data_IF_010098432772
#
_entry.id   IF_010098432772
#
_cell.length_a   1.000
_cell.length_b   1.000
_cell.length_c   1.000
_cell.angle_alpha   90.00
_cell.angle_beta   90.00
_cell.angle_gamma   90.00
#
_symmetry.space_group_name_H-M   'P 1'
#
loop_
_entity.id
_entity.type
_entity.pdbx_description
1 polymer ?
#
# COMPACT_ATOMS: atom_id res chain seq x y z
N UNK A 1 -43.07 35.82 -33.11
CA UNK A 1 -42.76 34.57 -33.76
C UNK A 1 -41.23 34.58 -33.77
N UNK A 2 -40.68 33.91 -32.76
CA UNK A 2 -39.00 33.84 -33.24
C UNK A 2 -38.73 33.38 -31.74
N UNK A 3 -38.29 31.90 -32.26
CA UNK A 3 -37.45 31.39 -31.54
C UNK A 3 -36.40 31.01 -32.04
N UNK A 4 -35.16 31.60 -31.36
CA UNK A 4 -33.93 31.22 -31.16
C UNK A 4 -33.38 30.00 -30.58
N UNK A 5 -33.07 29.32 -31.59
CA UNK A 5 -32.46 28.08 -30.88
C UNK A 5 -31.08 28.21 -31.11
N UNK A 6 -30.64 27.37 -29.39
CA UNK A 6 -29.09 28.01 -29.29
C UNK A 6 -27.91 26.03 -29.70
N UNK A 7 -28.18 26.20 -30.70
CA UNK A 7 -26.83 25.25 -30.72
C UNK A 7 -25.87 24.87 -30.34
N UNK A 8 -25.79 23.96 -29.40
CA UNK A 8 -24.29 23.41 -28.29
C UNK A 8 -23.81 22.65 -29.78
N UNK A 9 -22.48 23.44 -30.31
CA UNK A 9 -21.21 23.02 -30.99
C UNK A 9 -21.04 22.02 -29.85
N UNK A 10 -20.79 20.28 -30.02
CA UNK A 10 -19.82 19.94 -29.54
C UNK A 10 -18.42 19.70 -30.62
N UNK A 11 -17.29 20.13 -29.84
CA UNK A 11 -16.35 20.45 -29.99
C UNK A 11 -15.42 18.68 -30.34
N UNK A 12 -14.93 18.73 -31.71
CA UNK A 12 -14.35 17.91 -31.97
C UNK A 12 -13.13 17.48 -31.32
N UNK A 13 -12.87 16.26 -30.77
CA UNK A 13 -11.70 16.25 -29.68
C UNK A 13 -10.60 15.66 -31.04
N UNK A 14 -9.48 16.39 -30.75
CA UNK A 14 -8.07 16.05 -31.62
C UNK A 14 -7.57 14.45 -31.82
N UNK A 15 -7.22 14.07 -32.55
CA UNK A 15 -6.77 12.82 -32.57
C UNK A 15 -5.67 13.10 -32.20
N UNK A 16 -5.15 12.81 -31.19
CA UNK A 16 -3.66 12.02 -30.22
C UNK A 16 -3.43 11.45 -30.79
N UNK A 17 -2.06 11.86 -31.97
CA UNK A 17 -1.21 10.54 -32.93
C UNK A 17 -0.27 10.68 -31.95
N UNK A 18 -0.04 9.31 -31.48
CA UNK A 18 0.84 9.09 -30.58
C UNK A 18 2.31 8.55 -31.01
N UNK A 19 2.43 8.68 -32.51
CA UNK A 19 3.98 8.69 -33.05
C UNK A 19 5.09 8.98 -32.30
N UNK A 20 5.32 8.40 -31.26
CA UNK A 20 6.28 8.50 -30.31
C UNK A 20 7.23 7.54 -31.19
N UNK A 21 8.38 7.40 -31.78
CA UNK A 21 9.87 6.73 -31.75
C UNK A 21 9.68 5.77 -31.45
N UNK A 22 9.43 4.31 -32.73
CA UNK A 22 9.37 3.28 -32.52
C UNK A 22 10.87 2.84 -32.50
N UNK A 23 11.96 3.47 -32.31
CA UNK A 23 13.31 3.36 -32.66
C UNK A 23 14.14 3.61 -31.54
N UNK A 24 13.24 3.93 -29.74
CA UNK A 24 14.27 3.55 -28.85
C UNK A 24 14.04 2.51 -28.01
N UNK A 25 14.64 1.34 -28.48
CA UNK A 25 14.51 -0.20 -27.77
C UNK A 25 15.10 0.55 -26.43
N UNK A 26 14.34 0.35 -25.21
CA UNK A 26 14.36 0.00 -24.20
C UNK A 26 15.69 -0.99 -24.29
N UNK A 27 16.58 -1.30 -24.34
CA UNK A 27 17.09 -2.75 -23.65
C UNK A 27 16.95 -3.00 -22.30
N UNK A 28 15.60 -2.90 -22.27
CA UNK A 28 15.18 -3.52 -21.36
C UNK A 28 16.40 -4.74 -20.08
N UNK A 29 17.15 -3.78 -19.05
CA UNK A 29 18.01 -5.17 -18.45
C UNK A 29 16.87 -4.93 -17.22
N UNK A 30 15.80 -6.07 -17.42
CA UNK A 30 15.54 -6.75 -16.15
C UNK A 30 15.58 -6.29 -14.98
N UNK A 31 15.13 -5.35 -14.26
CA UNK A 31 15.48 -5.79 -12.35
C UNK A 31 15.99 -7.02 -12.30
N UNK A 32 17.15 -7.61 -11.80
CA UNK A 32 17.19 -8.75 -11.05
C UNK A 32 16.05 -8.73 -10.40
N UNK A 33 15.94 -9.89 -9.97
CA UNK A 33 14.56 -10.12 -8.86
C UNK A 33 15.79 -10.60 -7.82
N UNK A 34 15.29 -9.97 -7.09
CA UNK A 34 15.94 -10.44 -5.66
C UNK A 34 15.71 -11.06 -5.14
N UNK A 35 16.42 -12.59 -5.25
CA UNK A 35 16.46 -13.39 -4.17
C UNK A 35 17.08 -13.03 -2.77
N UNK A 36 15.62 -12.92 -2.14
CA UNK A 36 15.81 -12.85 -0.25
C UNK A 36 16.91 -14.02 -0.39
N UNK A 37 18.37 -13.91 0.29
CA UNK A 37 19.08 -14.97 0.66
C UNK A 37 18.61 -15.96 1.36
N UNK A 38 18.36 -17.14 1.18
CA UNK A 38 18.10 -17.68 2.55
C UNK A 38 19.35 -17.61 3.71
N UNK A 39 18.57 -17.34 4.93
CA UNK A 39 19.78 -17.41 5.96
C UNK A 39 20.89 -18.41 5.79
N UNK A 40 21.86 -18.37 6.52
CA UNK A 40 23.01 -19.70 6.55
C UNK A 40 22.61 -20.42 7.80
N UNK A 41 21.88 -21.69 7.38
CA UNK A 41 21.67 -22.96 8.27
C UNK A 41 22.96 -23.04 8.97
N UNK A 42 22.61 -22.73 10.57
CA UNK A 42 23.70 -22.69 11.54
C UNK A 42 23.26 -24.26 12.16
N UNK A 43 24.75 -25.28 11.97
CA UNK A 43 24.23 -26.64 12.36
C UNK A 43 24.07 -26.82 14.05
N UNK A 44 23.23 -27.53 14.60
CA UNK A 44 23.04 -27.74 15.70
C UNK A 44 24.58 -27.83 16.76
N UNK A 45 24.53 -27.02 18.18
CA UNK A 45 25.46 -27.65 19.02
C UNK A 45 25.99 -28.86 18.89
N UNK A 46 27.16 -29.74 18.44
CA UNK A 46 27.51 -30.87 19.07
C UNK A 46 27.68 -31.09 20.82
N UNK A 47 27.15 -32.29 20.94
CA UNK A 47 27.44 -32.64 22.33
C UNK A 47 28.48 -33.13 22.36
N UNK A 48 29.25 -33.21 23.05
CA UNK A 48 30.73 -34.42 23.21
C UNK A 48 30.33 -35.23 24.36
N UNK A 49 30.21 -36.62 24.34
CA UNK A 49 30.31 -37.77 25.02
C UNK A 49 31.74 -38.44 24.70
N UNK A 50 32.04 -39.12 25.34
CA UNK A 50 33.56 -39.64 25.52
C UNK A 50 33.26 -41.08 25.13
N UNK A 51 33.82 -41.82 24.32
CA UNK A 51 33.80 -42.87 23.83
C UNK A 51 34.81 -44.01 25.04
N UNK A 52 34.69 -45.14 24.76
CA UNK A 52 35.56 -46.64 24.13
C UNK A 52 34.51 -47.67 24.17
N UNK A 53 34.32 -48.29 23.51
CA UNK A 53 35.00 -49.29 23.09
C UNK A 53 34.32 -50.73 21.96
N UNK A 54 35.29 -50.93 20.70
CA UNK A 54 34.83 -52.34 20.24
C UNK A 54 34.23 -52.67 19.29
N UNK A 55 34.50 -52.93 18.49
CA UNK A 55 33.49 -53.95 17.43
C UNK A 55 33.66 -54.21 16.15
N UNK A 56 34.60 -55.32 15.60
CA UNK A 56 35.08 -55.87 13.98
C UNK A 56 33.70 -55.75 13.32
N UNK A 57 33.52 -55.79 12.52
CA UNK A 57 33.88 -56.82 10.97
C UNK A 57 33.46 -56.16 9.66
N UNK A 58 34.56 -56.79 8.64
CA UNK A 58 34.07 -56.77 7.03
C UNK A 58 32.91 -56.40 6.34
N UNK A 59 33.98 -55.36 4.76
CA UNK A 59 33.78 -55.83 3.75
C UNK A 59 32.34 -56.32 3.16
N UNK A 60 31.49 -56.41 1.87
CA UNK A 60 31.85 -55.85 0.59
C UNK A 60 30.64 -55.49 -0.06
N UNK A 61 30.94 -54.63 -1.10
CA UNK A 61 30.55 -53.81 -2.30
C UNK A 61 29.15 -54.37 -2.91
N UNK A 62 28.39 -53.41 -3.27
CA UNK A 62 27.21 -53.54 -4.67
C UNK A 62 27.75 -51.87 -5.34
N UNK A 63 27.80 -52.64 -6.43
CA UNK A 63 27.93 -51.20 -7.68
C UNK A 63 26.53 -51.73 -8.42
N UNK A 64 25.89 -50.78 -8.77
CA UNK A 64 24.10 -50.35 -9.80
C UNK A 64 24.44 -49.02 -10.61
N UNK A 65 25.88 -48.76 -11.43
CA UNK A 65 24.84 -49.45 -12.72
C UNK A 65 24.00 -48.51 -13.30
N UNK A 66 24.40 -46.89 -13.58
CA UNK A 66 23.26 -46.25 -14.78
C UNK A 66 23.29 -46.47 -16.13
N UNK A 67 22.12 -46.54 -16.80
CA UNK A 67 22.04 -46.68 -18.51
C UNK A 67 22.21 -45.52 -19.00
N UNK A 68 23.22 -45.58 -20.17
CA UNK A 68 23.34 -43.84 -20.75
C UNK A 68 22.34 -44.43 -21.90
N UNK A 69 21.76 -43.27 -22.98
CA UNK A 69 22.14 -43.00 -23.98
C UNK A 69 20.65 -43.73 -24.75
N UNK A 70 19.95 -42.64 -25.23
CA UNK A 70 19.78 -42.63 -27.11
C UNK A 70 19.55 -40.83 -27.33
N UNK A 71 20.28 -40.53 -28.63
CA UNK A 71 20.46 -39.42 -28.87
C UNK A 71 19.73 -39.69 -30.64
N UNK A 72 18.79 -39.50 -30.60
CA UNK A 72 17.93 -39.44 -32.23
C UNK A 72 16.66 -38.00 -32.26
N UNK A 73 18.28 -37.30 -32.96
CA UNK A 73 16.93 -36.06 -33.84
C UNK A 73 16.19 -36.60 -35.00
N UNK A 74 15.20 -35.53 -35.67
CA UNK A 74 14.54 -35.67 -36.64
C UNK A 74 14.01 -33.85 -36.51
N UNK A 75 15.11 -33.68 -37.49
CA UNK A 75 14.28 -32.20 -38.29
C UNK A 75 13.11 -32.91 -38.96
N UNK A 76 12.44 -31.85 -38.87
CA UNK A 76 11.48 -32.24 -40.34
C UNK A 76 10.85 -30.56 -40.72
N UNK A 77 10.78 -29.82 -41.46
CA UNK A 77 10.15 -28.77 -42.47
C UNK A 77 10.32 -29.51 -43.64
N UNK A 78 9.09 -28.91 -44.75
CA UNK A 78 8.62 -27.84 -44.73
C UNK A 78 7.40 -28.36 -45.54
N UNK A 79 6.73 -27.03 -45.85
CA UNK A 79 5.94 -26.68 -46.80
C UNK A 79 4.85 -25.64 -46.31
N UNK A 80 5.15 -24.77 -46.72
CA UNK A 80 4.42 -23.53 -47.87
C UNK A 80 3.04 -23.95 -48.29
N UNK A 81 2.11 -23.16 -47.70
CA UNK A 81 0.40 -23.16 -47.93
C UNK A 81 -0.01 -21.49 -48.15
N UNK A 82 0.08 -20.71 -49.59
CA UNK A 82 -0.72 -19.95 -49.63
C UNK A 82 -2.29 -20.06 -49.80
N UNK A 83 -2.67 -19.23 -49.33
CA UNK A 83 -4.63 -19.04 -49.93
C UNK A 83 -4.80 -17.74 -49.35
N UNK A 84 -4.86 -17.23 -50.88
CA UNK A 84 -5.81 -15.85 -50.75
C UNK A 84 -7.04 -16.19 -51.28
N UNK A 85 -8.19 -15.81 -50.45
CA UNK A 85 -9.89 -15.98 -50.61
C UNK A 85 -10.38 -14.58 -50.11
N UNK A 86 -10.71 -13.61 -50.72
CA UNK A 86 -12.00 -12.94 -50.82
C UNK A 86 -12.68 -12.84 -49.55
N UNK A 87 -12.81 -11.46 -49.06
CA UNK A 87 -14.04 -10.42 -49.82
C UNK A 87 -15.14 -10.71 -49.66
N UNK A 88 -15.89 -10.61 -48.45
CA UNK A 88 -17.16 -10.59 -48.81
C UNK A 88 -17.82 -9.76 -47.58
N UNK A 89 -18.16 -8.06 -47.83
CA UNK A 89 -18.77 -7.23 -46.97
C UNK A 89 -20.12 -7.96 -46.40
N UNK A 90 -20.92 -7.37 -45.67
CA UNK A 90 -21.44 -7.74 -45.18
C UNK A 90 -22.65 -6.55 -45.77
N UNK A 91 -23.69 -6.10 -45.85
CA UNK A 91 -24.79 -5.52 -46.76
C UNK A 91 -25.08 -4.44 -45.54
N UNK A 92 -25.44 -3.02 -45.64
CA UNK A 92 -26.20 -1.86 -45.67
C UNK A 92 -27.48 -2.51 -44.79
N UNK A 93 -27.59 -2.16 -43.40
CA UNK A 93 -28.77 -1.90 -42.80
C UNK A 93 -29.42 -0.62 -42.40
N UNK A 94 -30.96 -0.74 -43.11
CA UNK A 94 -31.35 0.68 -43.24
C UNK A 94 -31.81 1.10 -41.60
N UNK A 95 -32.20 2.31 -41.76
CA UNK A 95 -32.55 2.73 -39.99
C UNK A 95 -34.57 2.61 -39.92
N UNK A 96 -35.14 2.18 -39.18
CA UNK A 96 -36.37 1.38 -39.19
C UNK A 96 -36.73 1.09 -37.79
N UNK A 97 -36.63 1.61 -36.45
CA UNK A 97 -37.57 1.56 -35.53
C UNK A 97 -37.44 2.46 -34.32
N UNK A 98 -38.40 3.55 -33.90
CA UNK A 98 -38.73 4.37 -33.24
C UNK A 98 -39.33 3.29 -31.76
N UNK A 99 -38.44 3.21 -31.10
CA UNK A 99 -39.35 3.06 -29.75
C UNK A 99 -38.48 3.97 -29.05
N UNK A 100 -39.96 4.74 -28.23
CA UNK A 100 -40.03 5.69 -27.07
C UNK A 100 -40.02 5.02 -26.19
N UNK A 101 -39.00 5.27 -25.42
CA UNK A 101 -38.50 5.09 -23.73
C UNK A 101 -38.53 6.47 -22.81
N UNK A 102 -39.57 6.22 -22.44
CA UNK A 102 -40.34 6.90 -21.61
C UNK A 102 -38.75 7.70 -20.79
N UNK A 103 -38.88 9.18 -20.14
CA UNK A 103 -38.10 9.81 -18.98
C UNK A 103 -38.35 8.98 -18.12
N UNK A 104 -37.57 7.83 -17.42
CA UNK A 104 -37.19 7.79 -16.08
C UNK A 104 -36.61 8.90 -15.44
N UNK A 105 -37.33 9.49 -14.63
CA UNK A 105 -37.40 10.78 -13.82
C UNK A 105 -35.98 10.41 -13.13
N UNK A 106 -35.22 11.64 -13.34
CA UNK A 106 -34.04 11.95 -11.96
C UNK A 106 -35.03 11.86 -10.74
N UNK A 107 -34.66 10.75 -9.96
CA UNK A 107 -35.16 10.67 -8.77
C UNK A 107 -34.00 11.38 -7.64
N UNK A 108 -33.49 12.46 -7.69
CA UNK A 108 -32.36 12.79 -6.57
C UNK A 108 -33.05 12.08 -5.39
N UNK A 109 -32.10 10.84 -5.45
CA UNK A 109 -32.36 10.52 -4.05
C UNK A 109 -31.56 11.42 -3.40
N UNK A 110 -32.49 12.34 -2.27
CA UNK A 110 -31.67 12.67 -0.97
C UNK A 110 -31.77 10.91 -0.26
N UNK A 111 -30.64 11.30 1.01
CA UNK A 111 -30.33 9.53 1.14
C UNK A 111 -31.80 10.33 2.78
N UNK A 112 -32.52 9.79 2.66
CA UNK A 112 -33.59 9.55 3.89
C UNK A 112 -33.06 9.59 5.15
N UNK A 113 -32.16 10.40 5.60
CA UNK A 113 -32.59 10.08 7.25
C UNK A 113 -33.75 9.29 8.22
N UNK A 114 -33.62 8.01 7.83
CA UNK A 114 -34.46 6.94 7.92
C UNK A 114 -33.84 6.25 9.60
N UNK A 115 -35.47 6.87 9.85
CA UNK A 115 -35.94 6.51 11.67
C UNK A 115 -34.73 5.77 12.75
N UNK A 116 -34.09 6.73 13.17
CA UNK A 116 -33.14 6.21 14.42
C UNK A 116 -33.89 5.53 15.28
N UNK A 117 -33.54 3.51 14.96
CA UNK A 117 -34.17 2.64 15.70
C UNK A 117 -33.14 2.35 16.65
N UNK A 118 -32.78 2.75 17.75
CA UNK A 118 -32.41 2.19 18.76
C UNK A 118 -31.09 1.19 18.60
N UNK A 119 -30.04 1.95 17.88
CA UNK A 119 -29.03 0.77 18.60
C UNK A 119 -28.56 1.87 19.56
N UNK A 120 -28.27 1.74 20.58
CA UNK A 120 -27.72 1.75 21.95
C UNK A 120 -26.46 1.52 22.16
N UNK A 121 -25.67 2.69 22.31
CA UNK A 121 -24.11 3.05 22.33
C UNK A 121 -23.62 1.69 23.11
N UNK A 122 -23.49 0.18 23.14
CA UNK A 122 -22.43 -0.59 23.65
C UNK A 122 -21.20 -0.29 23.81
N UNK A 123 -20.45 0.90 22.86
CA UNK A 123 -19.00 1.33 22.97
C UNK A 123 -19.10 2.05 24.34
N UNK A 124 -20.05 2.62 24.72
CA UNK A 124 -19.84 3.86 25.39
C UNK A 124 -19.72 3.63 27.06
N UNK A 125 -19.52 1.66 27.34
CA UNK A 125 -19.35 1.44 28.07
C UNK A 125 -17.84 1.26 28.43
N UNK A 126 -17.01 0.34 27.36
CA UNK A 126 -16.20 0.60 27.26
C UNK A 126 -15.11 1.72 27.56
N UNK A 127 -15.45 2.81 26.86
CA UNK A 127 -15.11 3.89 27.19
C UNK A 127 -14.31 4.41 28.31
N UNK A 128 -15.95 4.32 29.01
CA UNK A 128 -15.92 4.80 30.25
C UNK A 128 -15.33 3.96 31.02
N UNK A 129 -14.23 2.81 31.16
CA UNK A 129 -13.67 2.36 31.61
C UNK A 129 -12.28 2.50 31.93
N UNK A 130 -11.89 3.17 30.48
CA UNK A 130 -10.40 3.62 30.14
C UNK A 130 -10.10 5.50 30.65
N UNK A 131 -11.22 5.86 30.44
CA UNK A 131 -10.93 7.14 31.27
C UNK A 131 -10.73 6.83 32.79
N UNK A 132 -9.16 7.09 33.22
CA UNK A 132 -9.29 7.29 34.76
C UNK A 132 -10.42 8.20 35.34
N UNK A 133 -10.87 8.39 36.19
CA UNK A 133 -11.91 8.95 37.25
C UNK A 133 -10.22 10.27 37.45
N UNK A 134 -10.70 11.25 36.64
CA UNK A 134 -9.38 12.35 36.80
C UNK A 134 -10.59 12.59 38.64
N UNK A 135 -9.90 12.28 39.73
CA UNK A 135 -10.35 12.58 40.84
C UNK A 135 -10.21 14.30 40.58
N UNK A 136 -11.01 14.84 40.81
CA UNK A 136 -11.25 16.12 41.47
C UNK A 136 -10.66 16.13 43.05
N UNK A 137 -9.47 16.62 43.40
CA UNK A 137 -8.84 16.72 44.43
C UNK A 137 -9.34 18.05 44.52
N UNK A 138 -10.56 18.30 45.39
CA UNK A 138 -11.56 18.75 46.20
C UNK A 138 -10.21 19.71 47.01
N UNK A 139 -9.61 20.70 46.74
CA UNK A 139 -8.86 21.52 47.34
C UNK A 139 -9.96 22.05 48.40
N UNK A 140 -9.77 21.40 49.23
CA UNK A 140 -10.30 22.12 51.16
C UNK A 140 -10.68 23.65 50.98
N UNK A 141 -11.67 23.64 50.55
CA UNK A 141 -12.44 24.92 50.90
C UNK A 141 -13.12 24.60 52.40
N UNK A 142 -12.71 25.27 53.31
CA UNK A 142 -12.64 25.59 54.51
C UNK A 142 -12.27 26.82 55.58
N UNK A 143 -12.77 28.05 55.70
CA UNK A 143 -12.79 28.35 56.40
C UNK A 143 -11.81 29.69 56.48
N UNK A 144 -12.63 31.41 55.79
CA UNK A 144 -11.94 32.64 56.50
C UNK A 144 -11.17 32.37 57.90
N UNK A 145 -9.69 32.55 57.29
CA UNK A 145 -8.75 32.79 58.61
C UNK A 145 -7.21 33.83 58.29
N UNK A 146 -7.56 35.23 58.43
CA UNK A 146 -6.97 36.38 58.39
C UNK A 146 -5.48 35.94 58.54
N UNK A 147 -4.43 36.85 57.24
CA UNK A 147 -3.60 36.82 57.40
C UNK A 147 -1.96 36.07 58.05
N UNK A 148 -2.29 35.17 57.81
CA UNK A 148 -0.78 34.43 58.03
C UNK A 148 0.12 33.95 56.86
N UNK A 149 0.74 34.66 56.60
CA UNK A 149 1.83 34.60 55.62
C UNK A 149 2.21 32.89 55.86
N UNK A 150 2.60 32.78 53.96
CA UNK A 150 2.81 31.60 54.18
C UNK A 150 3.93 31.20 54.83
N UNK A 151 4.07 30.34 55.99
CA UNK A 151 5.37 28.95 56.58
C UNK A 151 6.37 28.96 55.39
N UNK A 152 7.42 29.65 54.89
CA UNK A 152 8.31 28.70 54.00
C UNK A 152 8.60 27.48 54.29
N UNK A 153 7.88 26.67 53.70
CA UNK A 153 7.70 25.41 53.66
C UNK A 153 9.41 24.18 54.08
N UNK A 154 9.37 23.97 55.08
CA UNK A 154 10.32 23.16 55.92
C UNK A 154 10.85 22.49 54.70
N UNK A 155 12.78 22.62 54.62
CA UNK A 155 13.22 21.79 53.81
C UNK A 155 13.34 20.24 53.86
N UNK A 156 12.84 19.54 55.20
CA UNK A 156 12.50 18.20 55.82
C UNK A 156 11.43 17.37 54.48
N UNK A 157 10.47 18.74 53.80
CA UNK A 157 9.62 18.18 53.64
C UNK A 157 9.83 17.53 51.80
N UNK A 158 10.68 18.31 51.35
CA UNK A 158 11.19 17.94 49.93
C UNK A 158 11.31 16.88 49.01
N UNK A 159 11.70 15.91 49.57
CA UNK A 159 11.53 13.95 49.23
C UNK A 159 10.03 13.48 49.36
N UNK A 160 9.56 13.83 49.89
CA UNK A 160 8.61 13.38 49.87
C UNK A 160 7.77 14.44 48.81
N UNK A 161 7.54 15.28 48.42
CA UNK A 161 7.03 16.05 47.58
C UNK A 161 7.66 15.28 45.85
N UNK A 162 8.85 15.02 46.13
CA UNK A 162 9.63 14.67 44.83
C UNK A 162 9.08 13.58 44.49
N UNK A 163 9.13 12.70 45.57
CA UNK A 163 8.59 11.14 45.42
C UNK A 163 7.17 10.98 44.88
N UNK A 164 6.09 11.85 45.07
CA UNK A 164 4.77 11.95 45.10
C UNK A 164 4.51 12.29 43.51
N UNK A 165 6.01 13.26 43.48
CA UNK A 165 5.63 14.25 41.59
C UNK A 165 5.89 12.62 40.65
N UNK A 166 6.84 12.04 41.04
CA UNK A 166 7.97 10.97 40.45
C UNK A 166 6.33 9.86 39.93
N UNK A 167 6.10 9.55 41.52
CA UNK A 167 4.54 8.49 41.20
C UNK A 167 3.71 9.24 40.43
N UNK A 168 3.15 10.53 40.32
CA UNK A 168 2.49 10.86 39.72
C UNK A 168 2.85 11.11 38.00
N UNK A 169 4.06 10.76 37.68
CA UNK A 169 4.84 11.05 36.23
C UNK A 169 4.83 9.77 36.19
N UNK A 170 4.92 8.55 36.49
CA UNK A 170 4.60 7.15 36.68
C UNK A 170 3.44 6.88 36.23
N UNK A 171 2.43 7.42 36.65
CA UNK A 171 0.90 6.83 36.30
C UNK A 171 0.75 7.48 34.85
N UNK A 172 1.39 8.84 34.64
CA UNK A 172 0.66 9.69 33.34
C UNK A 172 1.66 8.67 32.26
N UNK A 173 2.73 8.10 32.57
CA UNK A 173 3.39 7.61 31.42
C UNK A 173 2.41 6.27 31.37
N UNK A 174 2.13 5.34 32.19
CA UNK A 174 0.97 4.17 32.02
C UNK A 174 -0.06 4.54 30.91
N UNK A 175 -0.61 5.67 31.45
CA UNK A 175 -1.97 5.80 30.70
C UNK A 175 -1.65 6.40 29.51
N UNK A 176 -0.52 7.16 29.07
CA UNK A 176 -0.05 7.29 27.65
C UNK A 176 0.07 6.20 26.73
N UNK A 177 1.10 5.25 27.17
CA UNK A 177 1.25 3.82 27.03
C UNK A 177 -0.43 3.20 26.86
N UNK A 178 -0.85 3.07 27.81
CA UNK A 178 -2.40 2.40 27.30
C UNK A 178 -3.31 3.57 26.17
N UNK A 179 -3.36 4.52 26.13
CA UNK A 179 -3.81 5.34 24.94
C UNK A 179 -3.24 5.21 24.05
N UNK A 180 -1.99 5.09 23.90
CA UNK A 180 -1.55 4.80 22.75
C UNK A 180 -1.65 3.46 22.18
N UNK A 181 -1.46 2.37 23.05
CA UNK A 181 -2.19 1.24 22.72
C UNK A 181 -3.74 0.87 21.86
N UNK A 182 -4.75 1.49 22.48
CA UNK A 182 -6.16 1.28 22.49
C UNK A 182 -6.37 2.25 21.20
N UNK A 183 -5.31 3.12 20.63
CA UNK A 183 -5.26 3.98 19.57
C UNK A 183 -4.90 2.99 18.50
N UNK A 184 -4.05 2.56 18.78
CA UNK A 184 -3.31 1.69 17.46
C UNK A 184 -4.36 0.36 17.02
N UNK A 185 -5.10 -0.37 18.49
CA UNK A 185 -6.02 -0.97 18.08
C UNK A 185 -7.49 -0.96 17.09
N UNK A 186 -7.77 0.41 17.82
CA UNK A 186 -8.69 1.49 17.22
C UNK A 186 -8.52 1.57 15.69
N UNK A 187 -7.54 2.00 15.15
CA UNK A 187 -7.15 2.30 13.74
C UNK A 187 -6.90 0.57 13.08
N UNK A 188 -6.33 0.20 14.05
CA UNK A 188 -6.29 -1.54 13.04
C UNK A 188 -8.04 -1.96 12.75
N UNK A 189 -8.65 -1.56 13.19
CA UNK A 189 -9.84 -2.44 13.54
C UNK A 189 -10.60 -1.45 12.43
N UNK A 190 -10.67 0.08 12.49
CA UNK A 190 -10.99 0.87 11.15
C UNK A 190 -10.65 0.56 9.86
N UNK A 191 -9.33 0.00 9.98
CA UNK A 191 -9.04 -0.37 8.92
C UNK A 191 -9.30 -1.69 8.15
N UNK A 192 -9.46 -2.66 9.02
CA UNK A 192 -9.79 -3.89 8.67
C UNK A 192 -11.68 -3.97 8.17
N UNK A 193 -12.49 -2.85 9.00
CA UNK A 193 -13.69 -2.47 8.55
C UNK A 193 -13.60 -2.03 6.71
N UNK A 194 -12.99 -0.93 7.02
CA UNK A 194 -13.00 -0.17 5.72
C UNK A 194 -12.51 -1.64 4.29
N UNK A 195 -11.69 -2.34 5.10
CA UNK A 195 -11.38 -3.50 3.68
C UNK A 195 -12.52 -4.59 3.88
N UNK A 196 -13.28 -4.94 4.19
CA UNK A 196 -14.06 -5.48 4.67
C UNK A 196 -15.35 -5.26 3.73
N UNK A 197 -15.30 -3.85 3.13
CA UNK A 197 -16.42 -3.02 2.75
C UNK A 197 -16.01 -3.31 1.59
N UNK A 198 -17.22 -4.46 1.11
CA UNK A 198 -17.08 -5.18 -0.59
C UNK A 198 -17.39 -4.12 -1.77
N UNK A 199 -17.13 -3.05 -1.18
CA UNK A 199 -17.10 -2.14 -2.37
C UNK A 199 -15.23 -1.49 -2.82
N UNK A 200 -15.20 -1.60 -1.66
CA UNK A 200 -13.31 -1.15 -0.98
C UNK A 200 -12.16 -1.94 -2.32
N UNK A 201 -12.59 -3.24 -2.07
CA UNK A 201 -11.80 -3.96 -3.36
C UNK A 201 -11.54 -4.20 -4.41
N UNK A 202 -13.05 -4.17 -5.15
CA UNK A 202 -12.89 -3.34 -6.55
C UNK A 202 -12.38 -2.11 -6.81
N UNK A 203 -13.01 -0.99 -6.43
CA UNK A 203 -11.83 -0.24 -5.99
C UNK A 203 -10.42 -0.22 -6.41
N UNK A 204 -9.87 -0.79 -5.09
CA UNK A 204 -8.42 -0.94 -5.67
C UNK A 204 -8.04 -1.77 -6.65
N UNK A 205 -8.70 -2.87 -6.93
CA UNK A 205 -8.50 -3.76 -7.88
C UNK A 205 -8.32 -3.13 -9.51
N UNK A 206 -9.14 -2.05 -9.63
CA UNK A 206 -9.19 -1.01 -11.00
C UNK A 206 -8.24 -0.16 -10.90
N UNK A 207 -8.23 0.27 -9.21
CA UNK A 207 -6.36 1.01 -9.42
C UNK A 207 -4.91 0.34 -9.89
N UNK A 208 -4.84 -0.53 -9.72
CA UNK A 208 -3.68 -1.74 -10.20
C UNK A 208 -4.20 -2.31 -11.74
N UNK A 209 -5.19 -2.02 -12.02
CA UNK A 209 -5.39 -2.52 -13.65
C UNK A 209 -5.12 -1.04 -14.19
N UNK A 210 -5.67 -0.23 -14.00
CA UNK A 210 -5.33 1.12 -14.89
C UNK A 210 -4.25 1.21 -14.85
N UNK A 211 -3.22 1.01 -13.58
CA UNK A 211 -1.95 1.82 -14.18
C UNK A 211 -0.91 0.56 -14.98
N UNK A 212 -1.51 -0.54 -15.14
CA UNK A 212 -1.13 -1.38 -16.00
C UNK A 212 -1.77 -1.38 -17.23
N UNK A 213 -2.86 -0.71 -17.76
CA UNK A 213 -3.47 -0.52 -19.09
C UNK A 213 -2.17 0.91 -19.35
N UNK A 214 -2.56 1.86 -18.43
CA UNK A 214 -2.04 3.16 -18.59
C UNK A 214 -0.14 3.53 -19.02
N UNK A 215 0.21 2.80 -18.01
CA UNK A 215 1.49 3.05 -17.48
C UNK A 215 2.83 1.87 -17.69
N UNK A 216 2.06 0.77 -17.59
CA UNK A 216 3.01 -0.77 -18.24
C UNK A 216 2.59 -0.77 -19.25
N UNK A 217 1.38 -1.02 -20.19
CA UNK A 217 1.25 -0.89 -21.33
C UNK A 217 1.07 -2.77 -21.20
N UNK A 218 0.49 -3.28 -20.09
CA UNK A 218 0.36 -4.93 -19.59
C UNK A 218 -0.96 -5.77 -19.54
N UNK A 219 -1.77 -4.36 -19.76
CA UNK A 219 -3.13 -4.78 -18.90
C UNK A 219 -4.11 -6.07 -19.74
N UNK A 220 -4.09 -6.89 -19.20
CA UNK A 220 -5.10 -8.56 -19.73
C UNK A 220 -6.68 -7.95 -19.81
N UNK A 221 -7.35 -8.97 -20.65
CA UNK A 221 -8.63 -8.91 -21.10
C UNK A 221 -9.58 -8.50 -19.73
N UNK A 222 -9.26 -9.29 -18.49
CA UNK A 222 -9.48 -9.19 -17.36
C UNK A 222 -9.38 -7.95 -16.70
N UNK A 223 -8.31 -7.18 -16.75
CA UNK A 223 -7.89 -6.10 -16.26
C UNK A 223 -8.63 -4.88 -16.97
N UNK A 224 -9.13 -5.34 -18.22
CA UNK A 224 -10.13 -4.33 -18.79
C UNK A 224 -11.37 -4.69 -18.52
N UNK A 225 -11.81 -5.54 -18.06
CA UNK A 225 -13.46 -5.87 -17.64
C UNK A 225 -13.62 -5.09 -16.20
N UNK A 226 -12.78 -5.53 -15.21
CA UNK A 226 -12.65 -4.48 -13.71
C UNK A 226 -12.34 -2.82 -14.24
N UNK A 227 -11.64 -2.85 -15.16
CA UNK A 227 -12.04 -1.35 -15.54
C UNK A 227 -13.27 -0.58 -16.03
N UNK A 228 -13.90 -1.46 -16.39
CA UNK A 228 -14.86 -0.87 -17.34
C UNK A 228 -16.39 -1.48 -16.67
N UNK A 229 -16.37 -2.25 -15.40
CA UNK A 229 -17.75 -2.47 -14.33
C UNK A 229 -17.62 -1.38 -13.66
N UNK A 230 -16.83 -0.24 -13.11
CA UNK A 230 -16.77 0.98 -12.42
C UNK A 230 -17.01 1.89 -12.43
N UNK A 231 -17.47 3.20 -11.86
CA UNK A 231 -17.21 4.46 -12.41
C UNK A 231 -16.67 4.90 -11.14
N UNK A 232 -16.57 4.15 -9.93
CA UNK A 232 -15.47 4.91 -9.13
C UNK A 232 -14.19 4.66 -9.15
N UNK A 233 -13.01 5.67 -9.06
CA UNK A 233 -11.75 5.69 -9.25
C UNK A 233 -11.33 6.01 -8.24
N UNK A 234 -10.05 5.15 -7.81
CA UNK A 234 -9.27 4.83 -6.79
C UNK A 234 -8.30 6.27 -7.22
N UNK A 235 -8.12 7.22 -6.59
CA UNK A 235 -7.00 8.40 -7.52
C UNK A 235 -5.66 7.83 -6.45
N UNK A 236 -5.31 7.52 -5.61
CA UNK A 236 -4.23 7.07 -4.31
C UNK A 236 -3.82 6.42 -4.41
N UNK A 237 -2.68 5.62 -4.55
CA UNK A 237 -2.06 4.14 -4.08
C UNK A 237 -1.88 4.04 -2.36
N UNK A 238 -2.39 2.71 -1.89
CA UNK A 238 -2.83 2.40 -0.85
C UNK A 238 -2.16 1.02 -0.83
N UNK A 239 -0.98 0.68 -0.34
CA UNK A 239 0.02 -0.47 -0.38
C UNK A 239 -0.83 -1.53 0.51
N UNK A 240 -1.18 -0.98 1.97
CA UNK A 240 -1.70 -1.99 2.55
C UNK A 240 -3.04 -2.91 1.83
N UNK A 241 -3.85 -1.85 1.52
CA UNK A 241 -5.26 -2.48 0.42
C UNK A 241 -4.52 -3.35 -0.33
N UNK A 242 -3.54 -2.58 -1.63
CA UNK A 242 -3.82 -3.57 -2.32
C UNK A 242 -2.64 -4.70 -2.46
N UNK A 243 -2.20 -4.74 -1.32
CA UNK A 243 -1.24 -5.87 -0.74
C UNK A 243 -2.13 -7.27 -0.53
N UNK A 244 -3.15 -6.70 -0.04
CA UNK A 244 -4.27 -7.59 0.79
C UNK A 244 -4.71 -8.80 -0.62
N UNK A 245 -4.51 -7.75 -1.94
CA UNK A 245 -5.52 -8.49 -2.90
C UNK A 245 -4.41 -9.56 -3.28
N UNK A 246 -3.22 -9.50 -3.50
CA UNK A 246 -2.14 -10.17 -3.08
C UNK A 246 -2.49 -11.45 -2.37
N UNK A 247 -2.32 -11.19 -1.20
CA UNK A 247 -2.52 -12.19 0.11
C UNK A 247 -4.16 -12.85 0.42
N UNK A 248 -4.63 -12.40 0.21
CA UNK A 248 -6.40 -13.15 -0.75
C UNK A 248 -6.36 -14.07 -1.73
N UNK A 249 -5.15 -13.76 -2.54
CA UNK A 249 -5.01 -14.72 -3.86
C UNK A 249 -6.03 -13.89 -4.93
N UNK A 250 -6.69 -12.74 -4.73
CA UNK A 250 -7.59 -12.27 -6.21
C UNK A 250 -6.32 -11.85 -7.42
N UNK A 251 -4.79 -10.96 -6.61
CA UNK A 251 -4.42 -10.89 -8.08
C UNK A 251 -2.98 -11.64 -7.73
N UNK A 252 -2.27 -12.21 -8.59
CA UNK A 252 -1.59 -12.80 -9.30
C UNK A 252 -0.39 -12.40 -9.32
N UNK A 253 -0.09 -11.25 -10.09
CA UNK A 253 1.10 -10.05 -10.63
C UNK A 253 2.20 -9.48 -10.16
N UNK A 254 2.37 -9.90 -8.94
CA UNK A 254 3.98 -9.70 -8.05
C UNK A 254 4.53 -8.83 -8.68
N UNK A 255 4.87 -8.56 -10.27
CA UNK A 255 5.60 -7.54 -10.52
C UNK A 255 5.23 -6.27 -10.70
N UNK A 256 3.79 -6.52 -10.92
CA UNK A 256 3.37 -5.14 -11.28
C UNK A 256 3.04 -4.43 -9.43
N UNK A 257 2.94 -5.04 -8.75
CA UNK A 257 3.00 -4.53 -7.11
C UNK A 257 3.97 -4.11 -7.13
N UNK A 258 5.25 -5.27 -7.37
CA UNK A 258 6.49 -4.39 -6.88
C UNK A 258 7.21 -3.22 -7.71
N UNK A 259 6.67 -3.08 -8.92
CA UNK A 259 6.51 -1.46 -10.00
C UNK A 259 5.88 -0.59 -9.17
N UNK A 260 5.11 -0.56 -8.59
CA UNK A 260 4.26 0.10 -8.08
C UNK A 260 4.55 0.89 -6.76
N UNK A 261 5.58 -0.27 -5.86
CA UNK A 261 5.22 0.25 -4.60
C UNK A 261 6.89 -0.42 -4.06
N UNK A 262 7.59 -0.39 -4.85
CA UNK A 262 9.32 -1.28 -4.84
C UNK A 262 9.19 -2.13 -3.90
N UNK A 263 7.90 -2.70 -3.42
CA UNK A 263 8.18 -3.61 -2.18
C UNK A 263 7.49 -5.11 -2.93
N UNK A 264 7.66 -5.98 -2.27
CA UNK A 264 6.95 -7.17 -2.25
C UNK A 264 5.56 -7.13 -1.64
N UNK A 265 4.67 -7.50 -1.47
CA UNK A 265 2.89 -7.41 -1.01
C UNK A 265 3.31 -7.84 0.26
N UNK A 266 3.68 -9.51 0.95
CA UNK A 266 3.97 -9.60 2.31
C UNK A 266 5.04 -8.99 2.55
N UNK A 267 5.78 -8.21 2.49
CA UNK A 267 6.63 -6.99 3.30
C UNK A 267 5.81 -6.38 3.64
N UNK A 268 4.59 -5.51 2.96
CA UNK A 268 3.84 -4.40 3.16
C UNK A 268 3.62 -4.03 4.30
N UNK A 269 2.63 -5.49 5.04
CA UNK A 269 1.92 -5.26 6.15
C UNK A 269 3.24 -5.37 7.30
N UNK A 270 4.25 -5.65 7.16
CA UNK A 270 5.54 -5.39 8.80
C UNK A 270 6.07 -4.42 8.71
N UNK A 271 5.75 -3.18 7.49
CA UNK A 271 6.41 -2.36 7.89
C UNK A 271 4.94 -1.02 8.93
N UNK A 272 5.49 -0.55 10.55
CA UNK A 272 4.57 0.29 11.38
C UNK A 272 5.31 1.43 10.73
N UNK A 273 6.13 1.81 10.33
CA UNK A 273 6.39 3.29 10.32
C UNK A 273 5.55 3.92 9.37
N UNK A 274 4.72 5.35 9.80
CA UNK A 274 3.61 5.60 8.79
C UNK A 274 4.07 6.61 7.83
N UNK A 275 5.16 7.27 8.39
CA UNK A 275 5.66 8.09 7.25
C UNK A 275 6.64 7.16 6.14
N UNK A 276 6.74 6.08 6.45
CA UNK A 276 7.23 5.52 5.30
C UNK A 276 6.04 4.89 4.33
N UNK A 277 5.24 4.40 5.41
CA UNK A 277 3.94 4.13 4.23
C UNK A 277 3.52 5.22 3.49
N UNK A 278 3.43 6.29 4.10
CA UNK A 278 2.76 7.18 3.47
C UNK A 278 4.11 7.95 2.14
N UNK A 279 4.74 7.36 2.26
CA UNK A 279 6.22 8.25 1.27
C UNK A 279 5.54 6.88 -0.25
N UNK A 280 5.85 5.43 0.44
CA UNK A 280 5.25 4.58 -0.40
C UNK A 280 4.00 4.83 -1.27
N UNK A 281 3.06 4.96 -0.41
CA UNK A 281 1.93 5.60 -1.13
C UNK A 281 2.11 6.66 -2.21
N UNK A 282 2.62 7.69 -1.87
CA UNK A 282 2.91 8.87 -2.86
C UNK A 282 3.35 8.92 -3.45
N UNK A 283 4.52 8.13 -3.59
CA UNK A 283 5.20 7.31 -5.05
C UNK A 283 4.56 6.56 -5.97
N UNK A 284 3.40 5.78 -5.62
CA UNK A 284 2.53 5.02 -6.28
C UNK A 284 1.55 5.76 -6.64
N UNK A 285 0.92 6.85 -6.59
CA UNK A 285 -0.36 8.06 -6.57
C UNK A 285 0.61 8.38 -7.62
N UNK A 286 1.86 8.95 -7.71
CA UNK A 286 2.81 9.54 -8.66
C UNK A 286 2.80 8.97 -9.74
N UNK A 287 3.53 7.70 -10.30
CA UNK A 287 3.84 6.72 -11.35
C UNK A 287 2.37 6.18 -11.91
N UNK A 288 1.11 6.57 -10.87
CA UNK A 288 0.07 6.21 -11.43
C UNK A 288 -0.13 6.85 -12.30
N UNK A 289 -0.16 8.44 -11.87
CA UNK A 289 -0.33 9.07 -12.82
C UNK A 289 -0.72 9.60 -13.79
N UNK A 290 -1.40 9.86 -15.02
CA UNK A 290 -1.43 10.18 -16.58
C UNK A 290 -0.83 11.66 -16.72
N UNK A 291 -1.31 12.57 -15.68
CA UNK A 291 -0.99 13.91 -15.57
C UNK A 291 0.38 13.99 -15.29
N UNK A 292 1.37 13.23 -14.24
CA UNK A 292 2.64 13.54 -13.59
C UNK A 292 3.33 13.10 -14.26
N UNK A 293 4.72 13.58 -14.91
CA UNK A 293 5.96 13.53 -15.38
C UNK A 293 6.43 13.40 -14.35
N UNK A 294 7.55 12.30 -14.63
CA UNK A 294 8.53 12.18 -13.51
C UNK A 294 9.71 11.85 -14.15
N UNK A 295 10.66 12.12 -13.49
CA UNK A 295 12.60 12.17 -14.02
C UNK A 295 13.42 10.39 -13.74
N UNK A 296 14.17 10.28 -14.34
CA UNK A 296 14.80 8.96 -14.04
C UNK A 296 15.56 8.98 -12.09
N UNK A 297 15.26 10.48 -11.72
CA UNK A 297 16.15 10.29 -10.61
C UNK A 297 15.13 10.67 -9.97
N UNK A 298 13.50 10.76 -9.84
CA UNK A 298 12.58 10.22 -8.83
C UNK A 298 12.94 8.47 -8.81
N UNK A 299 12.91 7.87 -9.83
CA UNK A 299 12.97 6.32 -9.59
C UNK A 299 14.26 5.81 -9.21
N UNK A 300 15.09 6.73 -9.26
CA UNK A 300 17.03 5.97 -8.90
C UNK A 300 16.43 6.63 -7.34
N UNK A 301 15.88 7.29 -6.96
CA UNK A 301 15.94 7.97 -5.12
C UNK A 301 15.01 7.12 -4.57
N UNK A 302 13.70 7.01 -5.08
CA UNK A 302 12.80 5.65 -4.61
C UNK A 302 13.80 4.56 -4.26
N UNK A 303 14.30 4.16 -5.39
CA UNK A 303 14.43 2.44 -5.61
C UNK A 303 15.89 2.65 -4.25
N UNK A 304 16.46 3.70 -4.16
CA UNK A 304 17.63 3.99 -3.46
C UNK A 304 16.98 3.81 -1.43
N UNK A 305 16.21 4.72 -1.55
CA UNK A 305 15.01 4.81 0.12
C UNK A 305 14.71 3.34 0.10
N UNK A 306 13.72 2.51 -0.72
CA UNK A 306 13.61 1.18 -0.70
C UNK A 306 14.34 0.43 -0.17
N UNK A 307 15.88 0.14 -0.81
CA UNK A 307 16.67 -0.46 -0.18
C UNK A 307 17.34 -0.12 0.52
N UNK A 308 17.80 0.86 0.90
CA UNK A 308 18.50 1.53 2.34
C UNK A 308 17.33 0.84 3.66
N UNK A 309 16.37 1.11 3.46
CA UNK A 309 14.93 0.84 4.32
C UNK A 309 14.72 -0.49 4.75
N UNK A 310 15.33 -1.65 3.84
CA UNK A 310 15.11 -2.57 4.00
C UNK A 310 16.26 -3.48 4.20
N UNK A 311 17.32 -3.04 4.09
CA UNK A 311 18.55 -3.70 4.28
C UNK A 311 19.54 -3.27 5.34
N UNK A 312 19.13 -1.66 6.03
CA UNK A 312 19.67 -0.93 6.72
C UNK A 312 19.59 -1.82 8.60
N UNK A 313 20.55 -2.45 9.00
CA UNK A 313 20.14 -2.69 10.48
C UNK A 313 19.43 -4.18 10.32
N UNK A 314 18.48 -4.48 11.35
CA UNK A 314 17.71 -5.59 11.16
C UNK A 314 16.18 -5.61 9.92
N UNK A 315 16.65 -4.58 9.11
CA UNK A 315 15.79 -3.96 8.30
C UNK A 315 14.67 -3.34 9.32
N UNK A 316 14.01 -2.94 8.16
CA UNK A 316 12.47 -1.76 8.25
C UNK A 316 12.95 -0.89 9.66
N UNK A 317 13.87 -0.30 9.93
CA UNK A 317 14.08 0.97 10.87
C UNK A 317 12.90 1.97 11.18
N UNK A 318 12.52 1.48 12.24
CA UNK A 318 10.86 2.25 12.65
C UNK A 318 11.28 4.10 12.85
N UNK A 319 12.01 3.79 13.91
CA UNK A 319 13.17 5.08 14.17
C UNK A 319 14.11 5.88 13.79
N UNK A 320 14.19 5.83 12.49
CA UNK A 320 14.96 6.96 11.54
C UNK A 320 14.66 8.42 10.94
N UNK A 321 13.50 9.20 11.71
CA UNK A 321 13.01 9.89 12.00
C UNK A 321 13.46 10.35 13.58
N UNK A 322 13.47 9.56 14.31
CA UNK A 322 13.41 10.24 16.21
C UNK A 322 15.66 9.68 16.12
N UNK A 323 15.92 10.78 16.94
CA UNK A 323 17.01 10.64 17.02
C UNK A 323 18.19 10.96 15.81
N UNK A 324 19.42 10.84 16.08
CA UNK A 324 20.49 10.77 15.10
C UNK A 324 20.00 10.12 13.65
N UNK A 325 20.43 11.14 12.56
CA UNK A 325 20.26 10.81 11.43
C UNK A 325 20.94 9.29 10.70
N UNK A 326 20.13 8.35 10.13
CA UNK A 326 20.97 7.11 9.85
C UNK A 326 20.63 7.18 8.40
N UNK A 327 21.43 6.26 7.61
CA UNK A 327 21.44 6.06 6.19
C UNK A 327 19.98 5.93 5.91
N UNK A 328 19.15 5.81 6.43
CA UNK A 328 17.47 5.61 6.01
C UNK A 328 16.80 6.88 5.84
N UNK A 329 17.39 7.50 7.64
CA UNK A 329 17.19 8.70 6.98
C UNK A 329 17.62 10.05 5.87
N UNK A 330 18.55 10.04 5.79
CA UNK A 330 19.39 10.55 4.56
C UNK A 330 18.78 10.02 3.36
N UNK A 331 18.66 8.89 2.98
CA UNK A 331 17.93 8.72 1.61
C UNK A 331 16.21 8.75 1.98
N UNK A 332 15.49 8.64 2.91
CA UNK A 332 14.25 9.03 2.89
C UNK A 332 14.06 11.38 2.27
N UNK A 333 14.71 11.40 2.95
CA UNK A 333 15.04 13.10 2.93
C UNK A 333 15.29 13.66 1.54
N UNK A 334 15.98 12.48 1.24
CA UNK A 334 16.59 12.94 -0.57
C UNK A 334 15.52 12.61 -1.75
N UNK A 335 14.76 11.58 -1.12
CA UNK A 335 13.53 11.29 -1.84
C UNK A 335 12.21 12.13 -1.79
N UNK A 336 12.29 12.99 -0.42
CA UNK A 336 10.86 13.78 -0.26
C UNK A 336 11.25 15.23 -0.83
N UNK A 337 12.43 15.54 -0.61
CA UNK A 337 12.92 16.61 -1.50
C UNK A 337 12.83 16.24 -2.88
N UNK A 338 13.15 15.39 -3.85
CA UNK A 338 13.19 15.21 -4.89
C UNK A 338 11.17 15.20 -5.71
N UNK A 339 10.40 14.13 -4.72
CA UNK A 339 8.69 14.60 -4.51
C UNK A 339 8.60 16.04 -5.16
N UNK A 340 9.08 17.41 -4.47
CA UNK A 340 9.09 18.68 -4.40
C UNK A 340 9.46 19.33 -5.78
N UNK A 341 11.03 18.52 -6.38
CA UNK A 341 11.49 19.17 -7.14
C UNK A 341 11.29 18.47 -8.65
N UNK A 342 11.11 17.11 -8.87
CA UNK A 342 10.87 16.17 -9.92
C UNK A 342 9.49 16.02 -10.49
N UNK A 343 8.47 16.24 -9.72
CA UNK A 343 7.42 16.36 -9.73
C UNK A 343 6.68 17.23 -10.76
N UNK A 344 6.31 17.34 -11.93
CA UNK A 344 5.70 17.83 -12.98
C UNK A 344 4.17 17.69 -13.12
N UNK A 345 3.39 18.17 -12.84
CA UNK A 345 1.95 18.79 -13.22
C UNK A 345 2.06 19.76 -14.60
N UNK A 346 1.42 19.57 -15.46
CA UNK A 346 0.85 20.15 -16.25
C UNK A 346 -0.38 21.72 -14.97
N UNK A 347 0.62 22.57 -15.03
CA UNK A 347 -0.13 23.61 -14.46
C UNK A 347 -0.79 24.02 -15.22
N UNK A 348 -2.59 23.65 -14.91
CA UNK A 348 -3.17 24.22 -16.04
C UNK A 348 -3.38 25.61 -15.56
N UNK A 349 -2.89 26.28 -16.94
CA UNK A 349 -3.01 27.57 -17.73
C UNK A 349 -4.03 28.14 -17.39
N UNK A 350 -4.50 28.73 -16.15
CA UNK A 350 -5.59 28.84 -15.72
C UNK A 350 -5.77 30.48 -16.13
N UNK A 351 -6.61 30.61 -17.28
CA UNK A 351 -6.04 32.23 -17.42
C UNK A 351 -7.55 32.37 -18.02
#
# INVERSE_FOLDING_TARGET
MGRGGSGLHRRPHPPWNWKRDENRTFKEKQPTPFYLANPPSTPPPTTNTMAPTSGISKDPQKQSKAPALDPKGKKATPAHGRRAGTKTGPPPLSPESQNDTEHADRIVTTPGIGDEVGMRPVAEHEVRQILPKVGHHTALEEGDSATRRPRRGHPADMPARIEALTELFQSFDKDIMSIRAHQASLEHRVRDLTFCQDYYKPLRNRFISTFKRDILDTATPADLEIIGEGNLCADCGDAIADARLYTDGERIDLTTFTRLYGLLPYVVPKIRHQETMTMINMHATIIASKEKTVTDKFHRLFEQFVKVFTEYGEGFEQGYLKGDPTEVTHAYREFANCIKTEVGGEAEDSN
#
